data_IF_207588565150
#
_entry.id   IF_207588565150
#
_cell.length_a   1.000
_cell.length_b   1.000
_cell.length_c   1.000
_cell.angle_alpha   90.00
_cell.angle_beta   90.00
_cell.angle_gamma   90.00
#
_symmetry.space_group_name_H-M   'P 1'
#
loop_
_entity.id
_entity.type
_entity.pdbx_description
1 polymer ?
#
# COMPACT_ATOMS: atom_id res chain seq x y z
N UNK A 1 -30.26 9.94 -52.76
CA UNK A 1 -30.56 8.83 -51.91
C UNK A 1 -29.13 9.29 -50.56
N UNK A 2 -29.58 9.53 -49.55
CA UNK A 2 -28.37 9.84 -48.54
C UNK A 2 -27.33 8.33 -48.04
N UNK A 3 -26.34 8.19 -48.63
CA UNK A 3 -25.31 7.09 -48.73
C UNK A 3 -25.64 6.59 -46.89
N UNK A 4 -25.93 5.62 -46.21
CA UNK A 4 -26.45 5.72 -44.80
C UNK A 4 -24.78 5.35 -44.43
N UNK A 5 -24.66 6.42 -43.08
CA UNK A 5 -23.49 6.50 -42.66
C UNK A 5 -23.20 5.12 -42.00
N UNK A 6 -23.28 3.86 -42.21
CA UNK A 6 -23.27 2.75 -41.38
C UNK A 6 -22.15 2.97 -40.41
N UNK A 7 -21.34 3.06 -40.36
CA UNK A 7 -20.02 3.26 -39.75
C UNK A 7 -19.95 3.91 -38.50
N UNK A 8 -20.89 4.05 -37.64
CA UNK A 8 -20.26 4.47 -35.95
C UNK A 8 -19.29 3.68 -35.44
N UNK A 9 -18.04 3.88 -36.05
CA UNK A 9 -16.65 3.73 -36.00
C UNK A 9 -16.32 4.97 -34.92
N UNK A 10 -16.33 5.93 -35.09
CA UNK A 10 -16.07 6.81 -34.75
C UNK A 10 -16.38 7.16 -33.38
N UNK A 11 -17.74 6.79 -32.99
CA UNK A 11 -17.89 7.17 -31.72
C UNK A 11 -16.98 6.43 -30.30
N UNK A 12 -16.48 5.30 -30.97
CA UNK A 12 -15.80 5.03 -29.79
C UNK A 12 -14.20 5.13 -29.37
N UNK A 13 -14.10 6.60 -31.00
CA UNK A 13 -12.77 6.89 -30.09
C UNK A 13 -12.89 7.79 -29.14
N UNK A 14 -12.31 7.83 -28.07
CA UNK A 14 -12.05 8.57 -26.82
C UNK A 14 -11.65 9.86 -27.24
N UNK A 15 -12.05 11.13 -27.53
CA UNK A 15 -11.46 12.38 -27.24
C UNK A 15 -11.07 13.15 -25.98
N UNK A 16 -11.37 12.67 -25.48
CA UNK A 16 -11.53 13.00 -23.85
C UNK A 16 -9.72 12.65 -23.60
N UNK A 17 -9.22 11.18 -24.32
CA UNK A 17 -7.95 11.17 -24.08
C UNK A 17 -7.05 11.98 -24.40
N UNK A 18 -7.41 12.59 -25.59
CA UNK A 18 -6.67 13.40 -26.02
C UNK A 18 -6.43 15.06 -26.00
N UNK A 19 -7.54 15.61 -24.59
CA UNK A 19 -7.31 16.98 -24.64
C UNK A 19 -6.13 17.50 -23.81
N UNK A 20 -6.01 18.26 -24.26
CA UNK A 20 -4.75 18.60 -23.38
C UNK A 20 -4.91 19.45 -21.89
N UNK A 21 -6.00 19.68 -21.87
CA UNK A 21 -6.36 19.78 -20.20
C UNK A 21 -6.37 19.26 -19.59
N UNK A 22 -6.24 17.49 -20.40
CA UNK A 22 -6.39 16.62 -19.04
C UNK A 22 -4.92 16.80 -17.98
N UNK A 23 -5.70 16.38 -17.11
CA UNK A 23 -4.56 16.33 -16.01
C UNK A 23 -4.00 15.35 -16.09
N UNK A 24 -2.48 15.65 -16.25
CA UNK A 24 -1.24 14.85 -16.09
C UNK A 24 -0.99 14.71 -14.64
N UNK A 25 -0.60 13.50 -14.30
CA UNK A 25 -0.68 13.44 -12.72
C UNK A 25 1.02 13.57 -12.20
N UNK A 26 2.02 14.00 -13.23
CA UNK A 26 3.36 14.24 -12.78
C UNK A 26 4.13 12.80 -12.71
N UNK A 27 5.67 13.37 -12.73
CA UNK A 27 6.74 12.28 -12.20
C UNK A 27 6.52 12.35 -10.61
N UNK A 28 6.18 11.78 -10.16
CA UNK A 28 6.67 11.36 -8.63
C UNK A 28 7.93 10.94 -8.62
N UNK A 29 9.09 11.69 -7.98
CA UNK A 29 10.34 11.17 -7.49
C UNK A 29 10.62 9.69 -7.04
N UNK A 30 10.41 8.37 -7.18
CA UNK A 30 11.01 7.24 -6.93
C UNK A 30 11.23 7.08 -5.73
N UNK A 31 11.33 6.78 -4.62
CA UNK A 31 12.61 6.37 -3.84
C UNK A 31 12.64 4.96 -4.07
N UNK A 32 13.56 3.96 -4.56
CA UNK A 32 13.58 2.59 -4.53
C UNK A 32 14.29 2.23 -3.61
N UNK A 33 13.79 1.91 -2.74
CA UNK A 33 13.97 1.24 -1.46
C UNK A 33 13.90 -0.07 -1.66
N UNK A 34 14.58 -1.00 -1.36
CA UNK A 34 14.21 -2.48 -1.20
C UNK A 34 13.99 -2.83 0.01
N UNK A 35 13.44 -3.42 0.07
CA UNK A 35 13.17 -4.61 1.36
C UNK A 35 14.14 -5.77 1.16
N UNK A 36 15.10 -5.86 2.14
CA UNK A 36 15.68 -7.24 2.07
C UNK A 36 15.02 -7.59 3.02
N UNK A 37 14.77 -9.07 2.39
CA UNK A 37 14.18 -10.38 3.00
C UNK A 37 15.07 -10.86 4.17
N UNK A 38 16.42 -10.69 3.99
CA UNK A 38 17.72 -11.34 4.87
C UNK A 38 17.57 -10.90 6.33
N UNK A 39 17.37 -9.30 6.30
CA UNK A 39 17.54 -8.68 7.31
C UNK A 39 16.41 -9.11 8.24
N UNK A 40 14.86 -8.99 7.79
CA UNK A 40 13.58 -9.43 8.34
C UNK A 40 13.82 -10.39 8.96
N UNK A 41 13.72 -11.80 7.87
CA UNK A 41 14.42 -13.25 8.68
C UNK A 41 14.96 -13.24 10.14
N UNK A 42 16.49 -12.74 9.93
CA UNK A 42 16.53 -12.40 11.04
C UNK A 42 16.87 -11.56 12.36
N UNK A 43 15.67 -10.63 12.12
CA UNK A 43 15.00 -10.37 13.06
C UNK A 43 13.91 -10.58 13.55
N UNK A 44 12.89 -11.62 13.12
CA UNK A 44 12.20 -12.33 13.09
C UNK A 44 12.30 -13.68 14.00
N UNK A 45 14.04 -14.44 13.53
CA UNK A 45 14.66 -15.56 14.83
C UNK A 45 15.34 -14.69 15.73
N UNK A 46 15.12 -13.57 15.48
CA UNK A 46 16.07 -12.44 17.18
C UNK A 46 14.92 -12.28 17.77
N UNK A 47 13.48 -12.79 17.63
CA UNK A 47 12.36 -12.19 18.27
C UNK A 47 11.95 -10.61 18.31
N UNK A 48 12.53 -10.41 17.67
CA UNK A 48 12.62 -8.56 17.70
C UNK A 48 11.85 -7.59 16.44
N UNK A 49 10.50 -8.40 16.53
CA UNK A 49 9.72 -8.34 15.59
C UNK A 49 8.92 -6.28 15.41
N UNK A 50 9.06 -5.92 16.53
CA UNK A 50 8.86 -4.39 16.46
C UNK A 50 9.85 -3.63 15.38
N UNK A 51 10.77 -4.34 15.67
CA UNK A 51 12.13 -3.68 14.60
C UNK A 51 11.66 -4.03 13.27
N UNK A 52 11.48 -5.24 13.16
CA UNK A 52 11.35 -5.78 11.79
C UNK A 52 10.23 -5.40 11.48
N UNK A 53 8.95 -5.05 12.12
CA UNK A 53 8.01 -4.48 11.44
C UNK A 53 8.50 -2.59 10.88
N UNK A 54 9.15 -1.88 11.64
CA UNK A 54 9.73 -0.24 11.25
C UNK A 54 10.60 -0.68 10.71
N UNK A 55 11.36 -1.52 9.97
CA UNK A 55 12.20 -1.49 9.21
C UNK A 55 11.54 -2.02 7.75
N UNK A 56 10.44 -2.82 7.53
CA UNK A 56 9.70 -2.95 6.53
C UNK A 56 8.75 -1.34 6.22
N UNK A 57 8.75 -0.75 6.95
CA UNK A 57 8.12 0.54 6.43
C UNK A 57 8.32 1.56 6.42
N UNK A 58 9.88 1.50 6.75
CA UNK A 58 10.91 2.45 5.80
C UNK A 58 11.50 2.13 4.82
N UNK A 59 11.81 1.17 4.70
CA UNK A 59 11.95 0.71 3.31
C UNK A 59 10.90 -0.05 2.38
N UNK A 60 9.97 0.68 2.34
CA UNK A 60 8.81 0.17 2.09
C UNK A 60 8.94 1.15 0.67
N UNK A 61 8.59 0.71 -1.07
CA UNK A 61 8.74 1.02 -2.29
C UNK A 61 7.68 1.89 -2.67
N UNK A 62 7.79 3.57 -2.31
CA UNK A 62 6.76 4.35 -2.28
C UNK A 62 6.66 5.23 -3.89
N UNK A 63 6.02 5.30 -4.80
CA UNK A 63 6.22 5.36 -5.99
C UNK A 63 5.41 5.10 -7.46
N UNK A 64 5.20 5.92 -7.93
CA UNK A 64 4.58 5.08 -9.65
C UNK A 64 5.07 4.35 -10.54
N UNK A 65 6.42 4.29 -10.56
CA UNK A 65 7.54 3.65 -11.10
C UNK A 65 7.73 2.08 -10.73
N UNK A 66 7.29 1.80 -9.23
CA UNK A 66 7.58 0.76 -9.10
C UNK A 66 6.63 -0.89 -9.51
N UNK A 67 7.68 -2.10 -9.86
CA UNK A 67 7.08 -2.85 -9.85
C UNK A 67 5.76 -4.01 -9.33
N UNK A 68 4.88 -4.31 -9.68
CA UNK A 68 3.74 -4.95 -8.98
C UNK A 68 4.35 -6.15 -7.84
N UNK A 69 5.44 -6.82 -8.46
CA UNK A 69 6.21 -7.52 -8.08
C UNK A 69 6.70 -6.95 -6.50
N UNK A 70 7.49 -6.47 -6.95
CA UNK A 70 8.30 -5.40 -5.12
C UNK A 70 6.93 -5.33 -4.46
N UNK A 71 5.90 -4.31 -5.06
CA UNK A 71 4.92 -3.98 -4.00
C UNK A 71 4.21 -5.43 -3.33
N UNK A 72 3.71 -6.30 -4.09
CA UNK A 72 3.37 -7.54 -3.76
C UNK A 72 4.42 -8.41 -2.68
N UNK A 73 5.74 -8.53 -2.91
CA UNK A 73 6.72 -9.06 -2.37
C UNK A 73 6.77 -8.26 -0.74
N UNK A 74 6.58 -6.74 -0.49
CA UNK A 74 6.50 -6.32 0.42
C UNK A 74 5.42 -6.40 1.16
N UNK A 75 4.57 -6.41 0.65
CA UNK A 75 3.14 -6.70 1.30
C UNK A 75 2.95 -8.17 1.92
N UNK A 76 3.61 -9.14 1.28
CA UNK A 76 3.85 -10.48 1.99
C UNK A 76 4.60 -10.54 2.72
N UNK A 77 6.03 -10.60 3.23
CA UNK A 77 6.61 -9.92 4.33
C UNK A 77 5.80 -9.12 4.93
N UNK A 78 5.32 -7.97 5.03
CA UNK A 78 4.43 -7.37 6.48
C UNK A 78 3.72 -8.64 7.01
N UNK A 79 2.71 -8.98 5.57
CA UNK A 79 1.91 -10.49 6.36
C UNK A 79 2.29 -11.56 7.04
N UNK A 80 3.45 -11.66 6.66
CA UNK A 80 4.57 -12.13 7.67
C UNK A 80 4.75 -12.20 8.95
N UNK A 81 5.34 -10.83 9.02
CA UNK A 81 5.71 -10.07 10.53
C UNK A 81 4.20 -9.75 11.03
N UNK A 82 3.21 -9.68 10.51
CA UNK A 82 1.84 -8.96 11.57
C UNK A 82 1.50 -10.46 12.06
N UNK A 83 1.61 -11.46 11.05
CA UNK A 83 1.40 -12.96 11.67
C UNK A 83 1.98 -13.28 13.08
N UNK A 84 3.64 -13.07 13.42
CA UNK A 84 3.88 -13.21 14.48
C UNK A 84 3.83 -12.54 15.61
N UNK A 85 2.97 -11.66 15.66
CA UNK A 85 2.93 -10.96 16.80
C UNK A 85 0.93 -11.23 17.63
N UNK A 86 0.79 -11.38 18.76
CA UNK A 86 -0.14 -11.63 19.59
C UNK A 86 -1.04 -10.57 19.92
N UNK A 87 -1.79 -10.61 19.86
CA UNK A 87 -3.07 -9.82 20.03
C UNK A 87 -3.09 -8.59 21.03
N UNK A 88 -2.59 -8.95 21.87
CA UNK A 88 -2.38 -7.97 23.27
C UNK A 88 -0.97 -7.22 23.15
N UNK A 89 0.13 -7.65 22.10
CA UNK A 89 0.90 -6.77 21.84
C UNK A 89 0.97 -5.65 20.76
N UNK A 90 -0.32 -5.74 19.98
CA UNK A 90 -0.52 -5.36 18.86
C UNK A 90 -0.87 -3.44 19.29
N UNK A 91 -1.62 -3.34 20.40
CA UNK A 91 -1.90 -2.26 20.59
C UNK A 91 -0.42 -1.59 21.26
N UNK A 92 0.44 -1.82 22.03
CA UNK A 92 1.61 -1.26 22.44
C UNK A 92 2.81 -0.86 21.12
N UNK A 93 2.36 -1.85 20.44
CA UNK A 93 3.55 -1.57 18.99
C UNK A 93 2.62 -0.58 18.44
N UNK A 94 1.47 -0.44 17.67
CA UNK A 94 0.59 1.00 17.13
C UNK A 94 1.05 1.71 17.85
N UNK A 95 0.85 2.10 19.65
CA UNK A 95 1.05 3.04 19.97
C UNK A 95 2.36 3.63 20.06
N UNK A 96 3.44 3.15 19.17
CA UNK A 96 4.99 3.45 18.95
C UNK A 96 4.85 4.21 18.04
N UNK A 97 4.28 3.88 16.90
CA UNK A 97 4.26 4.32 15.48
C UNK A 97 4.12 5.77 15.30
N UNK A 98 4.37 6.90 14.53
CA UNK A 98 4.34 8.00 13.81
C UNK A 98 3.12 8.06 13.09
N UNK A 99 2.50 9.05 12.74
CA UNK A 99 1.40 9.23 11.84
C UNK A 99 1.49 8.50 10.30
N UNK A 100 3.09 8.76 10.16
CA UNK A 100 3.60 8.84 8.50
C UNK A 100 3.43 7.18 8.78
N UNK A 101 4.01 6.70 9.29
CA UNK A 101 4.07 5.28 9.29
C UNK A 101 2.76 4.30 9.96
N UNK A 102 1.87 4.68 10.55
CA UNK A 102 0.46 4.63 10.47
C UNK A 102 -0.08 4.29 9.26
N UNK A 103 -0.09 5.56 8.18
CA UNK A 103 -0.70 5.67 7.30
C UNK A 103 -0.04 4.64 5.93
N UNK A 104 1.00 4.16 6.03
CA UNK A 104 1.91 3.51 5.46
C UNK A 104 2.11 2.11 5.94
N UNK A 105 1.78 2.02 7.39
CA UNK A 105 1.11 0.87 7.36
C UNK A 105 -0.45 -0.18 7.23
N UNK A 106 -1.32 1.36 7.32
CA UNK A 106 -2.63 1.00 6.65
C UNK A 106 -3.16 0.97 5.41
N UNK A 107 -1.78 1.68 4.53
CA UNK A 107 -1.99 1.08 3.05
C UNK A 107 -1.43 0.09 2.61
N UNK A 108 -0.17 -0.44 3.35
CA UNK A 108 -0.20 -2.27 3.47
C UNK A 108 -1.23 -3.02 3.72
N UNK A 109 -1.21 -2.88 4.61
CA UNK A 109 -2.89 -3.55 5.09
C UNK A 109 -4.35 -3.77 4.53
N UNK A 110 -4.24 -3.11 3.40
CA UNK A 110 -4.80 -2.73 2.67
C UNK A 110 -4.88 -3.25 1.21
N UNK A 111 -3.46 -3.52 0.97
CA UNK A 111 -2.95 -4.44 0.05
C UNK A 111 -2.90 -5.69 0.14
N UNK A 112 -2.27 -5.77 1.42
CA UNK A 112 -2.58 -7.01 2.19
C UNK A 112 -3.78 -8.25 2.21
N UNK A 113 -5.08 -7.31 2.21
CA UNK A 113 -6.53 -7.93 2.19
C UNK A 113 -6.50 -8.19 0.90
N UNK A 114 -5.68 -7.18 -0.46
CA UNK A 114 -6.06 -8.54 -1.19
C UNK A 114 -5.26 -9.45 -1.95
N UNK A 115 -4.19 -9.69 -1.44
CA UNK A 115 -3.07 -10.92 -1.50
C UNK A 115 -3.60 -12.22 -0.52
N UNK A 116 -3.44 -11.46 0.13
CA UNK A 116 -3.53 -12.53 1.70
C UNK A 116 -4.31 -12.27 2.67
N UNK A 117 -5.64 -12.51 2.58
CA UNK A 117 -6.79 -11.74 3.54
C UNK A 117 -6.77 -12.36 4.86
N UNK A 118 -6.04 -13.72 4.96
CA UNK A 118 -5.47 -14.39 6.38
C UNK A 118 -4.66 -13.79 7.55
N UNK A 119 -5.03 -13.95 8.67
CA UNK A 119 -4.46 -13.27 9.91
C UNK A 119 -4.55 -12.16 10.89
N UNK A 120 -4.73 -11.35 10.95
CA UNK A 120 -4.92 -10.74 12.34
C UNK A 120 -4.55 -9.18 11.91
N UNK A 121 -5.27 -9.29 10.49
CA UNK A 121 -5.09 -7.95 9.40
C UNK A 121 -6.27 -7.07 10.09
N UNK A 122 -7.59 -7.47 10.26
CA UNK A 122 -8.57 -6.80 11.26
C UNK A 122 -8.65 -6.34 12.68
N UNK A 123 -7.54 -6.88 13.14
CA UNK A 123 -6.88 -6.68 14.32
C UNK A 123 -6.05 -5.54 14.78
N UNK A 124 -5.02 -5.43 13.48
CA UNK A 124 -4.29 -4.09 13.06
C UNK A 124 -4.88 -3.25 12.96
N UNK A 125 -5.89 -3.49 11.64
CA UNK A 125 -6.44 -2.24 11.66
C UNK A 125 -7.53 -1.45 12.25
N UNK A 126 -8.20 -2.14 12.63
CA UNK A 126 -8.75 -1.45 14.88
C UNK A 126 -8.22 -0.96 15.23
N UNK A 127 -6.77 -1.52 15.60
CA UNK A 127 -6.06 -0.90 16.57
C UNK A 127 -5.01 0.47 16.47
N UNK A 128 -5.31 0.53 14.80
CA UNK A 128 -4.99 1.69 13.63
C UNK A 128 -5.49 2.77 13.73
N UNK A 129 -7.08 2.41 13.54
CA UNK A 129 -8.28 3.18 13.88
C UNK A 129 -8.40 3.78 15.24
N UNK A 130 -8.82 2.88 16.37
CA UNK A 130 -8.59 2.81 17.89
C UNK A 130 -7.48 4.25 18.27
N UNK A 131 -6.45 4.51 17.51
CA UNK A 131 -5.38 5.20 18.30
C UNK A 131 -5.23 6.66 17.23
N UNK A 132 -5.29 6.44 15.75
CA UNK A 132 -4.99 7.71 14.80
C UNK A 132 -6.43 7.89 14.54
N UNK A 133 -7.41 7.20 14.48
CA UNK A 133 -9.08 7.84 13.85
C UNK A 133 -8.91 7.23 12.41
N UNK A 134 -9.93 7.82 11.78
CA UNK A 134 -9.78 7.49 10.19
C UNK A 134 -9.05 8.41 9.38
N UNK A 135 -8.11 9.09 9.66
CA UNK A 135 -7.39 10.32 9.01
C UNK A 135 -6.26 9.02 8.22
N UNK A 136 -5.79 7.81 8.97
CA UNK A 136 -4.98 6.65 7.50
C UNK A 136 -5.66 6.84 6.63
N UNK A 137 -6.86 6.16 6.89
CA UNK A 137 -7.87 5.88 5.87
C UNK A 137 -8.11 6.38 4.90
N UNK A 138 -8.71 8.13 5.26
CA UNK A 138 -8.93 8.88 4.24
C UNK A 138 -7.55 8.99 3.47
N UNK A 139 -6.46 9.06 3.97
CA UNK A 139 -4.98 9.40 3.06
C UNK A 139 -4.96 8.48 2.55
N UNK A 140 -5.23 7.29 2.81
CA UNK A 140 -4.52 5.95 1.80
C UNK A 140 -5.77 5.77 0.26
N UNK A 141 -6.59 6.45 0.73
CA UNK A 141 -8.11 6.20 -0.53
C UNK A 141 -7.64 7.39 -1.37
N UNK A 142 -7.15 8.68 -0.64
CA UNK A 142 -6.74 10.12 -1.31
C UNK A 142 -5.17 9.95 -2.21
N UNK A 143 -4.71 8.80 -1.09
CA UNK A 143 -3.11 8.57 -1.90
C UNK A 143 -3.10 8.52 -3.29
N UNK A 144 -2.68 9.30 -4.44
CA UNK A 144 -2.19 9.13 -5.69
C UNK A 144 -1.38 7.75 -6.21
N UNK A 145 -0.50 8.03 -4.99
CA UNK A 145 0.83 6.28 -5.07
C UNK A 145 0.08 5.22 -4.68
N UNK A 146 -0.73 4.85 -4.99
CA UNK A 146 -1.14 3.20 -4.32
C UNK A 146 -0.17 2.13 -4.32
N UNK A 147 0.27 1.56 -3.19
CA UNK A 147 1.27 0.61 -3.37
C UNK A 147 0.67 -0.61 -4.24
#
# INVERSE_FOLDING_TARGET
>A
MTKNVESTAYRKLDVDALEEDKFDEGEDNCLQTVVDEKTIDSLLRGNRNGEALLNVLQNTPVGTKISQEDKDRTTLMLSKILKTFRVNEIEGVVGKLCEKEADLLTKLVYRAFEIEPEGPLLQWHSQIVSRFGKGPIVRVFTSRNSL
#
